data_IF_331276658417
#
_entry.id   IF_331276658417
#
_cell.length_a   1.000
_cell.length_b   1.000
_cell.length_c   1.000
_cell.angle_alpha   90.00
_cell.angle_beta   90.00
_cell.angle_gamma   90.00
#
_symmetry.space_group_name_H-M   'P 1'
#
loop_
_entity.id
_entity.type
_entity.pdbx_description
1 polymer ?
#
# COMPACT_ATOMS: atom_id res chain seq x y z
N UNK A 1 45.53 22.46 -38.52
CA UNK A 1 45.83 22.91 -40.34
C UNK A 1 45.20 22.04 -41.09
N UNK A 2 43.63 21.74 -41.75
CA UNK A 2 42.94 22.84 -42.68
C UNK A 2 41.17 22.74 -42.60
N UNK A 3 40.70 23.64 -41.85
CA UNK A 3 39.96 23.86 -42.70
C UNK A 3 38.29 23.38 -43.17
N UNK A 4 36.89 23.70 -42.53
CA UNK A 4 35.39 23.23 -43.03
C UNK A 4 35.64 24.54 -43.87
N UNK A 5 34.74 25.06 -44.48
CA UNK A 5 32.83 24.65 -44.29
C UNK A 5 32.05 24.21 -45.67
N UNK A 6 30.84 24.68 -46.16
CA UNK A 6 29.62 25.38 -44.92
C UNK A 6 28.37 24.37 -44.72
N UNK A 7 27.67 24.95 -43.57
CA UNK A 7 25.82 24.94 -43.79
C UNK A 7 25.30 25.55 -44.60
N UNK A 8 24.45 24.83 -44.89
CA UNK A 8 22.92 25.55 -45.83
C UNK A 8 22.10 25.42 -45.01
N UNK A 9 21.20 26.39 -44.72
CA UNK A 9 20.35 26.97 -45.06
C UNK A 9 19.10 26.25 -46.19
N UNK A 10 17.71 26.01 -45.72
CA UNK A 10 16.79 26.67 -45.22
C UNK A 10 15.32 25.74 -46.02
N UNK A 11 14.21 25.99 -45.33
CA UNK A 11 12.69 26.66 -44.95
C UNK A 11 11.73 25.72 -44.82
N UNK A 12 11.25 26.57 -43.81
CA UNK A 12 9.88 25.74 -43.08
C UNK A 12 8.76 26.63 -44.75
N UNK A 13 7.69 26.24 -44.44
CA UNK A 13 6.45 26.38 -45.09
C UNK A 13 5.67 26.93 -43.86
N UNK A 14 5.44 28.03 -44.38
CA UNK A 14 3.74 28.80 -43.76
C UNK A 14 2.61 27.99 -43.53
N UNK A 15 2.00 28.46 -42.46
CA UNK A 15 0.16 27.84 -41.87
C UNK A 15 -0.76 28.78 -42.85
N UNK A 16 -1.73 27.69 -43.49
CA UNK A 16 -2.88 28.09 -43.21
C UNK A 16 -3.91 27.30 -44.07
N UNK A 17 -4.72 26.84 -44.16
CA UNK A 17 -6.11 26.24 -44.65
C UNK A 17 -6.69 24.66 -44.34
N UNK A 18 -7.57 24.56 -43.43
CA UNK A 18 -8.65 24.43 -43.25
C UNK A 18 -9.55 23.97 -44.26
N UNK A 19 -9.97 22.72 -44.16
CA UNK A 19 -11.03 21.66 -44.69
C UNK A 19 -11.56 20.62 -43.82
N UNK A 20 -13.01 20.91 -43.43
CA UNK A 20 -13.41 20.18 -42.34
C UNK A 20 -13.50 18.66 -43.21
N UNK A 21 -13.36 17.75 -42.39
CA UNK A 21 -14.08 16.88 -42.13
C UNK A 21 -14.70 15.68 -40.73
N UNK A 22 -15.79 16.05 -40.21
CA UNK A 22 -16.30 15.51 -38.79
C UNK A 22 -16.65 14.14 -39.50
N UNK A 23 -15.77 12.82 -38.69
CA UNK A 23 -17.15 11.69 -39.20
C UNK A 23 -16.76 11.50 -37.75
N UNK A 24 -18.21 11.90 -36.87
CA UNK A 24 -19.11 11.13 -36.08
C UNK A 24 -18.67 9.78 -35.50
N UNK A 25 -18.73 10.07 -34.05
CA UNK A 25 -19.13 9.43 -32.79
C UNK A 25 -20.12 9.68 -32.35
N UNK A 26 -21.20 9.04 -33.03
CA UNK A 26 -22.79 8.94 -32.56
C UNK A 26 -22.77 9.06 -31.02
N UNK A 27 -23.82 10.02 -30.76
CA UNK A 27 -25.07 9.92 -29.53
C UNK A 27 -24.96 9.08 -28.65
N UNK A 28 -24.47 9.62 -26.95
CA UNK A 28 -25.39 8.90 -26.01
C UNK A 28 -25.81 10.29 -24.66
N UNK A 29 -26.86 10.93 -25.45
CA UNK A 29 -27.69 11.39 -24.08
C UNK A 29 -28.51 10.20 -23.98
N UNK A 30 -28.69 9.93 -22.83
CA UNK A 30 -29.43 10.83 -21.62
C UNK A 30 -30.47 9.72 -20.79
N UNK A 31 -29.85 9.95 -19.43
CA UNK A 31 -31.31 9.92 -18.57
C UNK A 31 -31.39 8.12 -18.17
N UNK A 32 -31.04 8.31 -16.66
CA UNK A 32 -31.31 7.29 -15.11
C UNK A 32 -32.41 6.40 -15.46
N UNK A 33 -32.42 5.11 -15.12
CA UNK A 33 -33.28 4.22 -14.73
C UNK A 33 -32.89 3.71 -13.84
N UNK A 34 -33.09 3.58 -12.30
CA UNK A 34 -32.51 3.01 -11.10
C UNK A 34 -33.10 1.56 -10.92
N UNK A 35 -32.21 0.12 -11.18
CA UNK A 35 -32.46 -0.91 -10.80
C UNK A 35 -31.42 -1.29 -9.90
N UNK A 36 -31.30 -0.70 -8.60
CA UNK A 36 -30.30 -0.93 -7.88
C UNK A 36 -30.90 -2.59 -7.17
N UNK A 37 -30.56 -4.03 -7.25
CA UNK A 37 -30.82 -5.18 -7.04
C UNK A 37 -30.57 -5.08 -5.37
N UNK A 38 -31.36 -5.18 -4.23
CA UNK A 38 -31.29 -5.07 -3.39
C UNK A 38 -30.72 -6.39 -2.63
N UNK A 39 -30.89 -7.61 -3.21
CA UNK A 39 -29.95 -8.64 -2.77
C UNK A 39 -28.38 -8.70 -2.85
N UNK A 40 -27.69 -8.21 -3.95
CA UNK A 40 -26.25 -7.63 -3.99
C UNK A 40 -25.31 -6.65 -2.67
N UNK A 41 -26.10 -5.72 -2.75
CA UNK A 41 -26.21 -4.82 -1.18
C UNK A 41 -26.14 -5.43 0.25
N UNK A 42 -26.53 -6.35 0.21
CA UNK A 42 -26.51 -6.92 1.96
C UNK A 42 -25.23 -8.09 1.61
N UNK A 43 -25.21 -8.50 0.81
CA UNK A 43 -23.31 -8.97 0.61
C UNK A 43 -22.50 -8.07 0.93
N UNK A 44 -22.53 -7.18 0.16
CA UNK A 44 -21.93 -6.02 0.06
C UNK A 44 -21.99 -5.01 1.36
N UNK A 45 -22.56 -4.79 2.55
CA UNK A 45 -22.98 -4.56 3.76
C UNK A 45 -21.97 -5.39 4.98
N UNK A 46 -21.87 -6.54 4.72
CA UNK A 46 -21.31 -7.98 5.71
C UNK A 46 -19.30 -7.56 5.04
N UNK A 47 -19.70 -7.74 3.47
CA UNK A 47 -17.98 -7.45 3.34
C UNK A 47 -17.08 -6.11 2.77
N UNK A 48 -18.11 -5.41 3.15
CA UNK A 48 -17.97 -4.10 3.32
C UNK A 48 -18.79 -3.10 3.85
N UNK A 49 -18.53 -3.43 5.16
CA UNK A 49 -19.36 -2.58 6.33
C UNK A 49 -19.79 -1.37 5.73
N UNK A 50 -21.04 -1.12 6.83
CA UNK A 50 -21.77 0.41 6.14
C UNK A 50 -20.94 1.25 6.19
N UNK A 51 -20.84 2.12 5.57
CA UNK A 51 -19.84 3.71 5.05
C UNK A 51 -19.97 4.76 6.58
N UNK A 52 -19.98 4.20 7.48
CA UNK A 52 -19.14 4.96 8.82
C UNK A 52 -17.91 5.07 8.60
N UNK A 53 -17.16 5.83 8.64
CA UNK A 53 -15.97 6.43 9.10
C UNK A 53 -15.35 4.95 9.50
N UNK A 54 -14.35 5.20 8.44
CA UNK A 54 -13.37 3.65 8.38
C UNK A 54 -12.68 3.61 9.82
N UNK A 55 -12.55 2.72 10.53
CA UNK A 55 -12.08 2.83 12.36
C UNK A 55 -10.54 3.26 12.11
N UNK A 56 -9.74 3.47 10.90
CA UNK A 56 -8.73 3.76 11.04
C UNK A 56 -8.76 5.25 10.74
N UNK A 57 -9.53 5.86 10.45
CA UNK A 57 -9.72 6.99 9.36
C UNK A 57 -9.18 6.39 8.07
N UNK A 58 -8.86 7.70 6.76
CA UNK A 58 -8.36 7.58 5.73
C UNK A 58 -7.19 7.86 5.24
N UNK A 59 -6.34 7.61 6.80
CA UNK A 59 -4.98 7.85 6.79
C UNK A 59 -4.51 6.35 6.41
N UNK A 60 -4.04 6.30 5.33
CA UNK A 60 -2.66 5.26 5.30
C UNK A 60 -1.86 4.69 6.15
N UNK A 61 -0.92 5.87 6.85
CA UNK A 61 0.01 5.55 7.94
C UNK A 61 -0.92 5.01 9.29
N UNK A 62 -1.78 5.03 9.58
CA UNK A 62 -2.78 4.52 10.41
C UNK A 62 -2.81 2.65 10.34
N UNK A 63 -3.42 3.14 8.84
CA UNK A 63 -3.99 1.80 8.57
C UNK A 63 -2.63 0.78 8.23
N UNK A 64 -1.94 0.85 7.77
CA UNK A 64 -0.28 0.69 7.87
C UNK A 64 0.24 -0.03 9.10
N UNK A 65 0.48 0.93 10.15
CA UNK A 65 0.44 0.74 11.31
C UNK A 65 -0.47 -0.41 12.26
N UNK A 66 -1.72 -0.33 11.84
CA UNK A 66 -2.27 -1.16 12.77
C UNK A 66 -2.28 -2.76 12.11
N UNK A 67 -1.62 -2.62 10.63
CA UNK A 67 -1.16 -4.36 10.04
C UNK A 67 -0.03 -4.63 10.72
N UNK A 68 0.79 -3.47 10.92
CA UNK A 68 2.31 -3.68 11.55
C UNK A 68 2.12 -4.16 13.06
N UNK A 69 0.98 -4.03 13.75
CA UNK A 69 0.55 -4.06 15.09
C UNK A 69 0.19 -5.66 15.54
N UNK A 70 -1.04 -5.72 14.70
CA UNK A 70 -1.45 -7.49 13.84
C UNK A 70 -0.59 -8.08 13.76
N UNK A 71 0.05 -7.47 12.90
CA UNK A 71 1.81 -8.88 13.07
C UNK A 71 2.31 -9.50 13.93
N UNK A 72 2.62 -8.45 14.62
CA UNK A 72 3.22 -8.63 16.23
C UNK A 72 2.36 -8.86 17.24
N UNK A 73 1.11 -9.09 16.61
CA UNK A 73 0.01 -9.78 18.16
C UNK A 73 -0.44 -10.89 17.66
N UNK A 74 -0.07 -11.84 17.03
CA UNK A 74 0.07 -13.33 16.43
C UNK A 74 -0.18 -13.82 17.44
N UNK A 75 1.12 -14.02 18.14
CA UNK A 75 1.40 -15.20 19.32
C UNK A 75 0.55 -14.29 20.56
N UNK A 76 0.07 -13.47 20.60
CA UNK A 76 -0.69 -12.57 22.21
C UNK A 76 -0.28 -11.52 22.80
N UNK A 77 1.24 -11.57 21.59
CA UNK A 77 2.01 -10.01 23.04
C UNK A 77 3.12 -9.30 22.14
N UNK A 78 2.71 -8.10 22.41
CA UNK A 78 3.59 -6.76 21.46
C UNK A 78 4.50 -6.35 22.50
N UNK A 79 5.16 -7.25 22.94
CA UNK A 79 6.38 -6.99 23.82
C UNK A 79 7.70 -6.90 23.41
N UNK A 80 8.73 -6.53 23.70
CA UNK A 80 10.39 -6.32 23.19
C UNK A 80 10.18 -5.77 21.93
N UNK A 81 11.26 -6.57 20.81
CA UNK A 81 11.96 -6.15 19.93
C UNK A 81 10.92 -5.99 19.10
N UNK A 82 9.69 -6.38 18.47
CA UNK A 82 8.65 -5.92 17.45
C UNK A 82 7.61 -4.84 17.75
N UNK A 83 7.95 -4.16 18.87
CA UNK A 83 7.18 -2.89 19.83
C UNK A 83 8.40 -1.71 19.38
N UNK A 84 9.58 -2.19 19.79
CA UNK A 84 10.41 -1.10 19.46
C UNK A 84 10.96 -0.91 17.69
N UNK A 85 10.79 -2.22 16.69
CA UNK A 85 10.76 -2.09 15.79
C UNK A 85 9.93 -1.59 14.92
N UNK A 86 8.27 -1.64 15.72
CA UNK A 86 7.21 -0.80 14.98
C UNK A 86 7.53 0.70 14.60
N UNK A 87 8.28 1.00 16.09
CA UNK A 87 8.42 2.76 16.22
C UNK A 87 9.91 3.09 15.90
N UNK A 88 10.65 2.16 15.70
CA UNK A 88 11.93 2.32 14.59
C UNK A 88 10.97 2.54 12.79
N UNK A 89 10.65 2.05 12.50
CA UNK A 89 9.63 1.80 11.42
C UNK A 89 8.60 2.99 10.76
N UNK A 90 7.62 3.43 11.82
CA UNK A 90 7.11 5.00 11.66
C UNK A 90 7.93 5.83 11.91
N UNK A 91 8.90 5.95 12.47
CA UNK A 91 9.77 6.93 12.33
C UNK A 91 10.55 7.34 11.14
N UNK A 92 11.53 6.14 10.58
CA UNK A 92 12.35 5.92 9.66
C UNK A 92 11.40 6.10 8.03
N UNK A 93 10.16 5.64 7.86
CA UNK A 93 9.50 5.26 6.46
C UNK A 93 8.40 6.41 6.69
N UNK A 94 7.89 7.51 7.64
CA UNK A 94 7.14 7.74 7.56
C UNK A 94 7.62 9.21 8.05
N UNK A 95 8.67 9.12 8.66
CA UNK A 95 9.36 10.61 8.67
C UNK A 95 8.34 11.01 10.22
N UNK A 96 8.59 10.35 11.15
CA UNK A 96 7.72 11.26 12.16
C UNK A 96 8.18 11.25 13.31
N UNK A 97 8.30 12.13 14.29
CA UNK A 97 9.20 12.51 15.05
C UNK A 97 9.09 11.51 16.06
N UNK A 98 9.54 10.93 17.14
CA UNK A 98 9.33 10.25 18.24
C UNK A 98 7.93 10.27 19.35
N UNK A 99 7.54 11.64 19.22
CA UNK A 99 6.30 11.36 19.53
C UNK A 99 4.94 11.31 18.96
N UNK A 100 5.12 11.70 17.97
CA UNK A 100 4.12 11.31 16.71
C UNK A 100 4.15 9.86 16.37
N UNK A 101 5.50 9.26 16.39
CA UNK A 101 5.45 7.36 16.08
C UNK A 101 5.05 7.12 17.50
N UNK A 102 5.42 7.47 19.00
CA UNK A 102 4.42 6.37 19.67
C UNK A 102 2.77 6.76 19.44
N UNK A 103 2.70 8.02 19.34
CA UNK A 103 0.94 8.20 19.49
C UNK A 103 0.62 7.54 18.29
N UNK A 104 1.08 7.57 16.73
CA UNK A 104 0.38 6.64 15.86
C UNK A 104 0.28 5.01 15.96
N UNK A 105 1.43 5.01 17.10
CA UNK A 105 1.55 3.08 17.89
C UNK A 105 -0.02 2.87 18.60
N UNK A 106 0.05 4.12 19.40
CA UNK A 106 -0.95 3.62 20.66
C UNK A 106 -2.13 3.83 19.51
N UNK A 107 -2.74 4.92 18.74
CA UNK A 107 -3.71 4.31 18.00
C UNK A 107 -3.90 3.57 17.00
N UNK A 108 -2.78 2.94 16.77
CA UNK A 108 -2.90 1.50 15.72
C UNK A 108 -3.17 0.48 16.69
N UNK A 109 -2.74 0.19 18.16
CA UNK A 109 -2.83 -0.85 19.12
C UNK A 109 -4.50 -0.88 19.38
N UNK A 110 -4.72 0.21 19.38
CA UNK A 110 -6.47 0.56 20.05
C UNK A 110 -7.40 0.83 19.10
N UNK A 111 -7.12 0.69 17.92
CA UNK A 111 -7.81 0.34 16.47
C UNK A 111 -7.59 -1.35 16.30
N UNK A 112 -6.34 -1.60 16.50
CA UNK A 112 -6.43 -3.47 16.19
C UNK A 112 -7.31 -4.16 17.27
N UNK A 113 -7.17 -3.42 18.32
CA UNK A 113 -8.31 -4.32 19.66
C UNK A 113 -9.57 -4.29 19.42
N UNK A 114 -10.07 -2.87 18.57
CA UNK A 114 -11.27 -2.95 18.19
C UNK A 114 -11.98 -3.59 16.94
N UNK A 115 -11.10 -3.52 15.93
CA UNK A 115 -10.55 -4.22 14.77
C UNK A 115 -10.08 -5.79 14.43
N UNK A 116 -10.19 -7.13 14.96
CA UNK A 116 -9.56 -7.90 14.48
C UNK A 116 -9.94 -8.36 12.87
N UNK A 117 -9.96 -7.36 12.25
CA UNK A 117 -10.00 -7.83 10.37
C UNK A 117 -8.89 -6.59 10.18
N UNK A 118 -8.44 -7.61 8.78
CA UNK A 118 -7.52 -7.07 7.96
C UNK A 118 -8.19 -6.12 6.27
N UNK A 119 -9.35 -6.21 6.53
CA UNK A 119 -10.45 -5.69 5.50
C UNK A 119 -9.96 -4.14 4.87
N UNK A 120 -10.77 -3.72 6.38
CA UNK A 120 -10.51 -1.95 6.51
C UNK A 120 -9.04 -1.72 6.38
N UNK A 121 -8.24 -1.92 7.09
CA UNK A 121 -6.93 -1.64 6.54
C UNK A 121 -6.43 -1.45 5.50
N UNK A 122 -6.10 -3.04 5.06
CA UNK A 122 -6.07 -3.35 3.72
C UNK A 122 -6.89 -2.27 2.18
N UNK A 123 -7.85 -2.23 2.84
CA UNK A 123 -9.05 -1.10 1.48
C UNK A 123 -8.14 0.33 1.80
N UNK A 124 -7.73 0.84 3.00
CA UNK A 124 -7.38 2.34 3.07
C UNK A 124 -6.21 2.10 2.24
N UNK A 125 -5.24 1.09 2.64
CA UNK A 125 -4.02 1.56 1.80
C UNK A 125 -4.30 1.05 0.64
N UNK A 126 -4.98 0.59 -0.11
CA UNK A 126 -5.01 0.30 -1.58
C UNK A 126 -5.86 1.29 -2.09
N UNK A 127 -6.56 2.07 -1.42
CA UNK A 127 -7.38 3.12 -2.12
C UNK A 127 -6.35 4.58 -2.12
N UNK A 128 -5.40 4.48 -1.40
CA UNK A 128 -4.54 5.47 -0.96
C UNK A 128 -2.78 5.64 -1.48
N UNK A 129 -2.19 4.31 -1.50
CA UNK A 129 -1.03 3.91 -1.58
C UNK A 129 -0.92 3.35 -3.10
N UNK A 130 0.27 3.51 -3.82
CA UNK A 130 0.69 3.12 -5.11
C UNK A 130 0.65 1.93 -4.83
N UNK A 131 1.87 1.20 -5.64
CA UNK A 131 1.94 -0.28 -6.12
C UNK A 131 3.29 -0.21 -5.31
N UNK A 132 4.49 0.58 -5.67
CA UNK A 132 5.79 0.70 -4.41
C UNK A 132 5.59 0.97 -3.50
N UNK A 133 4.69 1.23 -2.56
CA UNK A 133 4.48 2.24 -1.82
C UNK A 133 3.72 0.90 -0.86
N UNK A 134 3.03 0.18 -1.49
CA UNK A 134 2.01 -1.09 -1.02
C UNK A 134 3.23 -2.27 -0.88
N UNK A 135 4.43 -2.20 -1.91
CA UNK A 135 5.26 -3.43 -1.54
C UNK A 135 6.31 -2.72 -0.40
N UNK A 136 5.73 -1.41 -0.16
CA UNK A 136 6.90 -0.78 1.00
C UNK A 136 6.16 -1.15 2.32
N UNK A 137 4.70 -1.06 2.24
CA UNK A 137 4.09 -1.95 3.74
C UNK A 137 4.78 -3.33 3.93
N UNK A 138 4.83 -4.14 2.90
CA UNK A 138 4.96 -5.56 2.89
C UNK A 138 6.62 -5.65 3.59
N UNK A 139 7.22 -4.71 3.01
CA UNK A 139 8.54 -5.20 3.47
C UNK A 139 8.44 -4.63 5.12
N UNK A 140 7.83 -3.77 4.97
CA UNK A 140 7.87 -3.11 6.79
C UNK A 140 7.13 -4.72 7.89
N UNK A 141 5.77 -4.89 7.30
CA UNK A 141 5.98 -6.12 7.38
C UNK A 141 7.08 -7.65 7.90
N UNK A 142 8.01 -7.93 7.15
CA UNK A 142 8.54 -8.90 7.15
C UNK A 142 9.47 -8.02 8.03
N UNK A 143 9.95 -6.76 8.37
CA UNK A 143 10.65 -6.61 9.37
C UNK A 143 10.21 -7.20 11.06
N UNK A 144 9.37 -6.58 11.23
CA UNK A 144 8.44 -6.72 11.92
C UNK A 144 8.51 -8.44 12.64
N UNK A 145 8.00 -9.16 11.62
CA UNK A 145 7.89 -10.56 11.75
C UNK A 145 9.17 -10.60 12.22
N UNK A 146 10.48 -11.13 11.67
CA UNK A 146 12.24 -10.69 11.83
C UNK A 146 12.40 -10.56 13.49
N UNK A 147 11.80 -9.57 13.85
CA UNK A 147 12.06 -8.81 14.47
C UNK A 147 12.97 -9.27 15.84
N UNK A 148 12.60 -10.36 16.58
CA UNK A 148 12.93 -11.44 17.37
C UNK A 148 13.44 -12.55 17.00
N UNK A 149 13.81 -12.68 15.56
CA UNK A 149 14.82 -12.90 15.03
C UNK A 149 14.35 -14.67 14.68
N UNK A 150 12.80 -15.32 14.99
CA UNK A 150 12.33 -16.15 14.98
C UNK A 150 10.96 -15.67 13.74
N UNK A 151 11.20 -16.68 12.68
CA UNK A 151 9.64 -16.91 11.61
C UNK A 151 8.56 -18.01 12.34
N UNK A 152 7.67 -17.89 12.70
CA UNK A 152 6.61 -18.58 12.52
C UNK A 152 5.66 -19.08 11.79
N UNK A 153 5.27 -20.00 11.24
CA UNK A 153 4.28 -20.03 10.06
C UNK A 153 2.64 -19.21 10.28
N UNK A 154 2.29 -18.80 11.29
CA UNK A 154 1.83 -17.85 11.67
C UNK A 154 1.30 -16.29 10.98
N UNK A 155 2.60 -16.18 11.27
CA UNK A 155 3.18 -14.94 11.19
C UNK A 155 3.54 -14.93 9.20
N UNK A 156 4.01 -15.83 8.88
CA UNK A 156 4.68 -15.85 7.74
C UNK A 156 2.76 -16.17 6.24
N UNK A 157 2.44 -16.93 7.12
CA UNK A 157 0.66 -16.84 6.62
C UNK A 157 0.50 -15.44 6.57
N UNK A 158 0.02 -14.49 7.88
CA UNK A 158 -0.25 -13.54 7.81
C UNK A 158 0.22 -12.61 6.98
N UNK A 159 1.29 -12.59 6.39
CA UNK A 159 1.99 -11.30 5.69
C UNK A 159 1.74 -12.27 4.50
N UNK A 160 1.73 -13.34 3.94
CA UNK A 160 1.36 -14.07 2.63
C UNK A 160 -0.16 -13.18 2.10
N UNK A 161 -1.33 -13.30 3.38
CA UNK A 161 -2.82 -13.00 3.21
C UNK A 161 -2.83 -11.74 3.00
N UNK A 162 -2.07 -11.11 3.85
CA UNK A 162 -1.79 -9.76 3.57
C UNK A 162 -1.04 -8.77 2.30
N UNK A 163 0.04 -9.72 1.69
CA UNK A 163 0.42 -9.11 0.10
C UNK A 163 -0.71 -9.47 -0.76
N UNK A 164 -1.10 -10.62 -0.79
CA UNK A 164 -2.61 -10.81 -1.69
C UNK A 164 -3.88 -9.88 -1.14
N UNK A 165 -3.96 -9.15 -0.04
CA UNK A 165 -5.48 -8.06 0.07
C UNK A 165 -4.38 -6.74 -0.55
N UNK A 166 -3.07 -6.95 -0.24
CA UNK A 166 -2.73 -5.28 -0.99
C UNK A 166 -2.18 -5.20 -2.43
N UNK A 167 -2.68 -6.58 -3.07
CA UNK A 167 -2.31 -6.94 -4.73
C UNK A 167 -0.70 -6.66 -4.57
N UNK A 168 -0.37 -7.19 -3.75
CA UNK A 168 1.24 -7.12 -4.19
C UNK A 168 2.02 -8.96 -4.37
N UNK A 169 2.75 -9.26 -5.80
CA UNK A 169 2.85 -10.26 -6.22
C UNK A 169 3.77 -11.39 -5.56
N UNK A 170 3.45 -12.45 -5.49
CA UNK A 170 4.61 -13.58 -4.38
C UNK A 170 5.72 -13.32 -4.79
N UNK A 171 6.45 -12.60 -5.83
CA UNK A 171 7.68 -12.21 -6.68
C UNK A 171 8.13 -11.50 -5.60
N UNK A 172 7.56 -10.04 -5.96
CA UNK A 172 7.33 -9.09 -5.03
C UNK A 172 7.80 -8.60 -3.62
N UNK A 173 6.91 -9.78 -2.97
CA UNK A 173 6.68 -10.24 -1.58
C UNK A 173 8.37 -11.03 -1.40
N UNK A 174 8.47 -11.72 -1.96
CA UNK A 174 9.60 -12.85 -1.94
C UNK A 174 11.02 -11.11 -1.96
N UNK A 175 10.65 -10.49 -2.63
CA UNK A 175 11.75 -9.53 -2.59
C UNK A 175 12.23 -8.72 -1.75
N UNK A 176 10.83 -8.32 -1.42
CA UNK A 176 10.78 -7.41 0.17
C UNK A 176 11.36 -8.37 1.75
N UNK A 177 11.03 -9.35 1.64
CA UNK A 177 11.44 -10.77 2.03
C UNK A 177 12.95 -10.44 2.51
N UNK A 178 13.22 -10.33 1.38
CA UNK A 178 14.89 -10.56 1.47
C UNK A 178 15.39 -9.22 1.84
N UNK A 179 14.65 -8.02 1.16
CA UNK A 179 15.64 -6.81 1.71
C UNK A 179 15.49 -6.48 3.04
N UNK A 180 14.25 -6.95 3.58
CA UNK A 180 14.28 -7.04 5.41
C UNK A 180 14.65 -7.91 5.63
N UNK A 181 15.33 -9.30 5.54
CA UNK A 181 16.74 -9.97 6.21
C UNK A 181 17.78 -9.45 5.62
N UNK A 182 18.18 -8.59 4.86
CA UNK A 182 19.23 -7.58 4.87
C UNK A 182 19.40 -6.85 5.03
N UNK A 183 18.41 -5.72 6.13
CA UNK A 183 18.45 -4.53 6.67
C UNK A 183 18.71 -5.36 8.14
N UNK A 184 17.97 -5.91 8.02
CA UNK A 184 18.50 -6.70 10.30
C UNK A 184 19.71 -7.63 9.92
N UNK A 185 20.21 -7.64 9.14
CA UNK A 185 21.48 -8.59 9.53
C UNK A 185 21.09 -9.55 9.14
N UNK A 186 20.13 -10.37 8.72
CA UNK A 186 19.92 -11.65 8.61
C UNK A 186 20.18 -12.37 7.50
N UNK A 187 20.76 -11.70 6.24
CA UNK A 187 21.21 -12.49 5.15
C UNK A 187 22.26 -13.17 5.18
N UNK A 188 22.11 -14.80 5.06
CA UNK A 188 22.86 -16.06 5.22
C UNK A 188 22.36 -17.17 6.26
N UNK A 189 21.42 -16.59 7.51
CA UNK A 189 20.54 -17.63 8.17
C UNK A 189 19.64 -18.71 7.66
N UNK A 190 19.78 -19.53 7.54
CA UNK A 190 18.48 -20.35 7.11
C UNK A 190 17.25 -20.22 8.00
N UNK A 191 16.43 -19.71 7.80
CA UNK A 191 15.04 -19.48 8.86
C UNK A 191 14.24 -20.79 8.06
#
# INVERSE_FOLDING_TARGET
MAAGPPLSHVRFPSRRDATKTLTAWGLFRRTRCARQDPMFDSLKSLFFGESGRSVAGDDPRLAAAALLVEAAMVDGTLEGAEGAQILRLLRERFGLPDTAARGLLDQARTLQGQSNQLFPFTKVIVDRYDAPQRISVIEMLWEVVFANGQLHDYEASLVRRVAGLLFVSDQDSGAARQRAMARLGLAGSPV
#
